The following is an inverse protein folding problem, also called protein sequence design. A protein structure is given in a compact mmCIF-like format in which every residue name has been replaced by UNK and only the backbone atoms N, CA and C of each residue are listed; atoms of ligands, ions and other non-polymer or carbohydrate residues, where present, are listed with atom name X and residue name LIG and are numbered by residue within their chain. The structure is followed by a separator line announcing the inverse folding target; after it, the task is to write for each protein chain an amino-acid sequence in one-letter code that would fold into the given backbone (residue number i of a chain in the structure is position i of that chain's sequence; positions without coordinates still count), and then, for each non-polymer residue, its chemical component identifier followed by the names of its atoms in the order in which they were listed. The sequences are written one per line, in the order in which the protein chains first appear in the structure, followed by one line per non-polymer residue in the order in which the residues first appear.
data_IF_679988178136
#
_entry.id   IF_679988178136
#
_cell.length_a   1.000
_cell.length_b   1.000
_cell.length_c   1.000
_cell.angle_alpha   90.00
_cell.angle_beta   90.00
_cell.angle_gamma   90.00
#
_symmetry.space_group_name_H-M   'P 1'
#
loop_
_entity.id
_entity.type
_entity.pdbx_description
1 polymer ?
#
# COMPACT_ATOMS: atom_id res chain seq x y z
N UNK A 1 -5.86 -17.37 4.82
CA UNK A 1 -4.55 -17.32 5.35
C UNK A 1 -3.61 -16.10 5.28
N UNK A 2 -4.27 -15.08 5.96
CA UNK A 2 -3.87 -13.83 6.10
C UNK A 2 -2.76 -13.58 6.35
N UNK A 3 -1.16 -14.89 6.62
CA UNK A 3 0.02 -14.44 6.60
C UNK A 3 0.88 -14.64 5.44
N UNK A 4 -0.37 -15.16 4.49
CA UNK A 4 -0.04 -15.38 3.07
C UNK A 4 0.14 -14.36 2.16
N UNK A 5 -0.92 -13.63 2.59
CA UNK A 5 -1.71 -12.54 1.59
C UNK A 5 -0.15 -11.68 1.30
N UNK A 6 1.00 -11.00 1.96
CA UNK A 6 1.99 -10.04 1.88
C UNK A 6 2.85 -11.12 0.72
N UNK A 7 2.87 -12.49 0.59
CA UNK A 7 3.63 -13.01 -0.82
C UNK A 7 2.55 -13.59 -1.98
N UNK A 8 1.42 -13.56 -1.57
CA UNK A 8 0.30 -13.27 -3.58
C UNK A 8 0.35 -12.36 -3.28
N UNK A 9 0.35 -11.42 -2.46
CA UNK A 9 0.39 -9.57 -3.36
C UNK A 9 1.64 -9.39 -4.43
N UNK A 10 2.68 -9.56 -3.45
CA UNK A 10 4.29 -9.72 -3.72
C UNK A 10 4.33 -10.34 -4.96
N UNK A 11 3.73 -11.56 -4.96
CA UNK A 11 4.51 -12.75 -6.62
C UNK A 11 3.43 -12.56 -7.17
N UNK A 12 1.82 -12.68 -7.18
CA UNK A 12 0.55 -12.35 -7.90
C UNK A 12 0.95 -11.10 -8.71
N UNK A 13 1.10 -10.25 -7.74
CA UNK A 13 0.35 -8.60 -8.62
C UNK A 13 1.35 -7.75 -9.02
N UNK A 14 2.45 -7.93 -7.78
CA UNK A 14 3.63 -6.96 -8.30
C UNK A 14 4.70 -7.68 -9.03
N UNK A 15 5.21 -8.65 -8.87
CA UNK A 15 5.77 -9.44 -9.82
C UNK A 15 5.07 -9.88 -11.37
N UNK A 16 4.09 -9.83 -11.39
CA UNK A 16 3.22 -9.87 -12.96
C UNK A 16 3.62 -8.49 -13.67
N UNK A 17 2.83 -7.67 -12.65
CA UNK A 17 3.55 -5.89 -13.54
C UNK A 17 4.61 -5.94 -13.94
N UNK A 18 5.59 -5.94 -13.04
CA UNK A 18 7.00 -5.77 -13.20
C UNK A 18 7.32 -7.01 -14.47
N UNK A 19 6.86 -8.24 -14.37
CA UNK A 19 7.35 -8.78 -15.85
C UNK A 19 6.59 -7.98 -16.94
N UNK A 20 5.54 -8.00 -17.00
CA UNK A 20 4.49 -7.17 -18.43
C UNK A 20 5.77 -5.69 -18.25
N UNK A 21 6.40 -5.14 -17.49
CA UNK A 21 7.22 -4.27 -17.68
C UNK A 21 8.42 -4.37 -18.30
N UNK A 22 9.05 -5.66 -18.13
CA UNK A 22 10.16 -6.05 -18.74
C UNK A 22 10.17 -6.74 -19.80
N UNK A 23 8.92 -7.38 -20.45
CA UNK A 23 8.65 -7.85 -21.58
C UNK A 23 8.12 -6.94 -22.86
N UNK A 24 8.04 -5.51 -22.21
CA UNK A 24 8.35 -4.34 -23.02
C UNK A 24 9.33 -3.36 -22.89
N UNK A 25 10.31 -4.00 -22.22
CA UNK A 25 11.59 -3.75 -22.19
C UNK A 25 11.37 -2.35 -21.66
N UNK A 26 10.81 -2.16 -20.22
CA UNK A 26 10.69 -1.00 -19.33
C UNK A 26 10.92 -1.51 -18.21
N UNK A 27 10.98 -0.87 -16.86
CA UNK A 27 10.92 -1.03 -15.70
C UNK A 27 12.01 -1.22 -15.31
N UNK A 28 12.34 -1.48 -13.64
CA UNK A 28 13.77 -1.73 -13.18
C UNK A 28 13.73 -3.37 -13.32
N UNK A 29 13.61 -4.31 -14.09
CA UNK A 29 13.92 -5.79 -14.44
C UNK A 29 14.99 -5.74 -15.56
N UNK A 30 14.48 -4.08 -17.03
CA UNK A 30 15.06 -4.09 -18.09
C UNK A 30 16.42 -3.46 -18.09
N UNK A 31 17.18 -3.20 -17.18
CA UNK A 31 18.37 -2.89 -17.18
C UNK A 31 19.93 -3.43 -18.06
N UNK A 32 20.78 -2.75 -18.48
CA UNK A 32 21.62 -2.94 -19.09
C UNK A 32 23.18 -3.11 -18.06
N UNK A 33 24.17 -3.40 -17.79
CA UNK A 33 23.83 -5.10 -18.75
C UNK A 33 23.32 -5.71 -17.57
N UNK A 34 22.60 -7.02 -18.15
CA UNK A 34 21.35 -7.77 -17.59
C UNK A 34 21.55 -7.85 -16.30
N UNK A 35 20.80 -8.17 -15.06
CA UNK A 35 20.69 -9.01 -13.52
C UNK A 35 21.05 -10.13 -13.90
N UNK A 36 21.73 -10.09 -12.97
CA UNK A 36 21.77 -12.72 -12.52
C UNK A 36 20.60 -12.44 -12.27
N UNK A 37 20.66 -14.10 -11.93
CA UNK A 37 19.58 -14.80 -12.32
C UNK A 37 18.46 -14.52 -10.59
N UNK A 38 18.95 -14.73 -9.62
CA UNK A 38 18.81 -14.06 -8.40
C UNK A 38 18.31 -12.98 -8.17
N UNK A 39 19.39 -12.20 -8.63
CA UNK A 39 18.67 -10.30 -8.51
C UNK A 39 17.27 -9.95 -9.05
N UNK A 40 17.06 -10.88 -10.29
CA UNK A 40 16.29 -10.86 -11.10
C UNK A 40 14.76 -11.10 -10.55
N UNK A 41 14.97 -12.70 -9.88
CA UNK A 41 13.88 -13.47 -9.26
C UNK A 41 13.49 -12.37 -7.82
N UNK A 42 14.58 -12.08 -7.34
CA UNK A 42 14.13 -11.33 -5.90
C UNK A 42 13.80 -9.72 -6.40
N UNK A 43 13.78 -8.55 -7.54
CA UNK A 43 13.45 -7.87 -7.69
C UNK A 43 12.04 -7.82 -8.43
N UNK A 44 11.77 -9.07 -9.17
CA UNK A 44 10.23 -8.99 -9.56
C UNK A 44 9.37 -9.51 -8.27
N UNK A 45 10.03 -10.56 -7.36
CA UNK A 45 9.11 -10.87 -6.28
C UNK A 45 9.16 -9.72 -5.19
N UNK A 46 10.03 -8.59 -5.06
CA UNK A 46 10.06 -8.05 -3.70
C UNK A 46 10.04 -6.47 -4.02
N UNK A 47 9.50 -5.47 -3.00
CA UNK A 47 9.37 -4.27 -3.58
C UNK A 47 10.93 -3.47 -3.68
N UNK A 48 11.92 -3.80 -4.60
CA UNK A 48 13.15 -3.28 -3.88
C UNK A 48 13.12 -2.84 -5.71
N UNK A 49 14.24 -2.03 -5.85
CA UNK A 49 14.59 -0.89 -6.58
C UNK A 49 16.55 -1.38 -6.25
N UNK A 50 16.88 -1.90 -7.49
CA UNK A 50 18.92 -1.83 -7.46
C UNK A 50 19.31 -0.66 -8.09
N UNK A 51 19.86 -0.04 -7.22
CA UNK A 51 20.81 1.17 -7.42
C UNK A 51 21.91 0.54 -8.26
N UNK A 52 22.46 1.05 -9.28
CA UNK A 52 23.95 0.40 -10.24
C UNK A 52 25.12 1.22 -9.85
N UNK A 53 24.31 2.74 -9.63
CA UNK A 53 25.39 3.88 -9.47
C UNK A 53 26.03 4.09 -7.97
N UNK A 54 27.09 4.01 -7.74
CA UNK A 54 27.91 4.40 -6.23
C UNK A 54 27.77 5.71 -5.62
N UNK A 55 27.23 6.60 -6.31
CA UNK A 55 27.94 8.12 -6.27
C UNK A 55 26.45 8.33 -5.65
N UNK A 56 25.31 7.92 -4.92
CA UNK A 56 24.42 8.27 -3.42
C UNK A 56 24.84 7.34 -2.63
N UNK A 57 25.24 6.39 -2.55
CA UNK A 57 25.75 5.76 -1.64
C UNK A 57 25.80 6.35 -0.01
N UNK A 58 26.68 7.97 -0.38
CA UNK A 58 27.26 8.14 0.87
C UNK A 58 26.29 9.28 1.59
N UNK A 59 25.04 9.52 1.21
CA UNK A 59 24.15 10.58 1.30
C UNK A 59 22.77 9.67 1.70
N UNK A 60 22.47 9.00 1.71
CA UNK A 60 21.15 8.21 2.18
C UNK A 60 21.34 7.38 3.67
N UNK A 61 22.43 6.50 3.36
CA UNK A 61 22.97 5.35 4.22
C UNK A 61 22.81 6.35 5.61
N UNK A 62 23.72 7.74 5.71
CA UNK A 62 23.42 8.33 6.48
C UNK A 62 22.05 8.74 7.15
N UNK A 63 21.07 8.94 6.36
CA UNK A 63 20.49 9.91 7.60
C UNK A 63 19.08 9.02 7.81
N UNK A 64 19.68 7.73 8.06
CA UNK A 64 18.07 6.49 8.23
C UNK A 64 18.71 5.35 9.41
N UNK A 65 19.48 5.98 10.30
CA UNK A 65 19.55 5.72 11.81
C UNK A 65 18.09 6.31 12.60
N UNK A 66 17.20 5.46 11.96
CA UNK A 66 16.28 6.23 12.76
C UNK A 66 16.30 5.38 14.44
N UNK A 67 16.39 5.93 15.31
CA UNK A 67 16.63 5.57 16.80
C UNK A 67 15.74 4.41 17.10
N UNK A 68 16.15 3.84 18.13
CA UNK A 68 14.88 3.19 18.91
C UNK A 68 13.81 3.60 19.43
N UNK A 69 13.65 4.62 19.63
CA UNK A 69 12.57 5.63 20.01
C UNK A 69 11.48 6.09 18.89
N UNK A 70 11.88 5.31 17.45
CA UNK A 70 11.24 5.60 16.65
C UNK A 70 9.80 4.50 16.59
N UNK A 71 10.81 3.29 16.63
CA UNK A 71 9.73 2.20 16.97
C UNK A 71 8.83 1.70 18.57
N UNK A 72 9.16 2.78 19.26
CA UNK A 72 8.15 3.09 20.49
C UNK A 72 6.69 3.44 20.41
N UNK A 73 6.53 4.16 19.37
CA UNK A 73 5.11 4.73 19.38
C UNK A 73 4.59 3.47 18.46
N UNK A 74 4.77 3.00 17.65
CA UNK A 74 3.89 1.49 16.56
C UNK A 74 3.84 0.59 17.78
N UNK A 75 4.92 0.51 18.61
CA UNK A 75 4.79 -0.80 19.51
C UNK A 75 4.03 -0.78 20.48
N UNK A 76 3.63 0.54 20.88
CA UNK A 76 2.85 1.26 22.17
C UNK A 76 1.34 1.29 21.41
N UNK A 77 1.41 1.71 20.14
CA UNK A 77 -0.32 1.62 19.30
C UNK A 77 -0.48 0.28 19.09
N UNK A 78 0.26 -0.74 18.69
CA UNK A 78 -0.04 -2.00 18.36
C UNK A 78 -0.59 -2.90 19.73
N UNK A 79 -0.29 -2.35 21.01
CA UNK A 79 -0.58 -2.69 22.40
C UNK A 79 -2.08 -2.14 22.80
N UNK A 80 -2.26 -0.75 22.64
CA UNK A 80 -3.46 -0.10 22.35
C UNK A 80 -4.41 -0.49 21.59
N UNK A 81 -4.07 -0.85 20.47
CA UNK A 81 -5.07 -1.36 19.60
C UNK A 81 -5.48 -3.46 19.90
N UNK A 82 -4.79 -3.60 20.09
CA UNK A 82 -5.16 -4.98 20.83
C UNK A 82 -6.10 -4.76 21.87
N UNK A 83 -5.80 -4.06 22.95
CA UNK A 83 -6.31 -3.91 24.27
C UNK A 83 -7.79 -2.94 23.54
N UNK A 84 -7.51 -2.10 23.12
CA UNK A 84 -8.68 -1.46 22.73
C UNK A 84 -9.88 -2.76 22.06
N UNK A 85 -9.30 -3.65 21.63
CA UNK A 85 -10.44 -4.83 21.01
C UNK A 85 -11.59 -5.08 22.55
N UNK A 86 -11.06 -5.36 23.56
CA UNK A 86 -11.80 -5.52 24.67
C UNK A 86 -12.77 -4.83 25.27
N UNK A 87 -12.37 -3.23 24.64
CA UNK A 87 -13.74 -2.13 24.91
C UNK A 87 -14.54 -1.43 24.28
N UNK A 88 -14.39 -2.69 22.57
CA UNK A 88 -14.64 -1.92 21.30
C UNK A 88 -15.95 -1.67 21.60
N UNK A 89 -16.93 -2.20 22.01
CA UNK A 89 -18.52 -1.96 22.57
C UNK A 89 -18.92 -0.56 23.25
N UNK A 90 -17.56 -0.17 23.86
CA UNK A 90 -18.00 1.00 24.87
C UNK A 90 -16.88 2.39 24.18
N UNK A 91 -16.31 2.14 23.20
CA UNK A 91 -15.59 2.98 22.34
C UNK A 91 -16.39 3.47 21.33
N UNK A 92 -16.34 4.74 20.89
CA UNK A 92 -16.82 5.70 19.39
C UNK A 92 -16.63 4.80 18.41
N UNK A 93 -17.13 4.20 17.69
CA UNK A 93 -16.99 3.57 16.28
C UNK A 93 -15.78 4.70 15.59
N UNK A 94 -15.60 5.73 15.17
CA UNK A 94 -14.74 6.62 14.64
C UNK A 94 -13.59 6.51 15.42
N UNK A 95 -13.53 6.62 16.56
CA UNK A 95 -12.65 6.37 17.48
C UNK A 95 -11.64 4.49 17.48
N UNK A 96 -12.89 3.60 17.38
CA UNK A 96 -12.25 2.24 16.65
C UNK A 96 -11.57 2.15 15.66
N UNK A 97 -11.98 2.45 14.50
CA UNK A 97 -11.82 2.35 13.17
C UNK A 97 -10.66 3.74 12.85
N UNK A 98 -10.21 4.39 13.29
CA UNK A 98 -9.08 5.17 13.41
C UNK A 98 -8.10 4.37 13.95
N UNK A 99 -8.14 3.99 15.25
CA UNK A 99 -6.94 2.89 15.69
C UNK A 99 -6.70 1.47 14.38
N UNK A 100 -8.08 0.95 13.94
CA UNK A 100 -7.91 0.09 12.89
C UNK A 100 -6.72 0.71 11.52
N UNK A 101 -6.96 2.01 11.13
CA UNK A 101 -6.54 2.55 10.01
C UNK A 101 -4.74 2.27 10.82
N UNK A 102 -5.02 3.27 11.75
CA UNK A 102 -3.17 3.18 12.10
C UNK A 102 -2.99 1.56 12.48
N UNK A 103 -3.66 0.65 12.83
CA UNK A 103 -2.81 -0.15 13.01
C UNK A 103 -2.61 -1.30 11.27
N UNK A 104 -3.02 -0.81 10.27
CA UNK A 104 -3.19 -1.42 8.93
C UNK A 104 -1.87 -0.41 8.33
N UNK A 105 -1.76 0.67 9.01
CA UNK A 105 -0.12 1.37 8.42
C UNK A 105 0.76 0.84 9.52
N UNK A 106 0.74 0.34 9.93
CA UNK A 106 2.18 0.16 10.79
C UNK A 106 2.75 -1.35 10.49
N UNK A 107 1.51 -1.85 10.10
CA UNK A 107 1.39 -3.62 9.83
C UNK A 107 2.29 -3.46 8.37
N UNK A 108 1.47 -3.01 7.74
CA UNK A 108 2.00 -2.20 5.94
C UNK A 108 3.41 -1.79 6.38
N UNK A 109 3.92 -1.16 7.00
CA UNK A 109 5.15 -0.67 6.83
C UNK A 109 6.19 -1.60 7.97
N UNK A 110 5.70 -2.52 9.17
CA UNK A 110 6.69 -3.26 9.43
C UNK A 110 7.00 -5.18 8.16
N UNK A 111 5.68 -4.85 7.41
CA UNK A 111 5.99 -6.19 6.58
C UNK A 111 6.83 -5.24 5.57
N UNK A 112 7.00 -4.15 4.91
CA UNK A 112 8.16 -3.45 4.38
C UNK A 112 9.45 -3.73 4.80
N UNK A 113 9.35 -2.94 5.98
CA UNK A 113 10.77 -3.18 6.78
C UNK A 113 11.40 -4.75 7.49
N UNK A 114 10.34 -5.78 7.45
CA UNK A 114 10.80 -7.18 7.15
C UNK A 114 11.33 -7.58 6.00
N UNK A 115 10.64 -6.97 4.76
CA UNK A 115 11.39 -7.37 3.27
C UNK A 115 12.57 -6.76 3.13
N UNK A 116 12.59 -5.89 3.98
CA UNK A 116 13.91 -5.21 3.17
C UNK A 116 15.17 -5.38 3.78
N UNK A 117 14.69 -5.77 5.53
CA UNK A 117 16.17 -6.54 6.13
C UNK A 117 16.22 -7.97 5.64
N UNK A 118 15.31 -8.82 5.25
CA UNK A 118 15.66 -10.02 4.69
C UNK A 118 16.56 -10.01 2.89
N UNK A 119 15.70 -9.01 2.41
CA UNK A 119 16.35 -8.78 0.86
C UNK A 119 18.13 -7.79 1.28
N UNK A 120 18.34 -7.69 2.12
CA UNK A 120 19.43 -6.90 2.17
C UNK A 120 20.76 -7.81 2.86
N UNK A 121 19.97 -9.18 3.00
CA UNK A 121 21.47 -9.95 3.27
C UNK A 121 21.97 -10.80 1.94
N UNK A 122 20.61 -10.46 1.50
CA UNK A 122 21.21 -11.47 -0.18
C UNK A 122 21.69 -10.43 -1.22
N UNK A 123 21.39 -9.23 -1.36
CA UNK A 123 21.60 -7.85 -2.37
C UNK A 123 21.70 -6.94 -1.41
N UNK A 124 22.75 -5.71 -1.79
CA UNK A 124 23.30 -4.47 -1.69
C UNK A 124 21.81 -3.83 -2.62
N UNK A 125 20.84 -3.39 -1.91
CA UNK A 125 19.60 -3.05 -2.51
C UNK A 125 19.37 -1.03 -1.84
N UNK A 126 18.70 -0.30 -2.79
CA UNK A 126 18.23 0.53 -1.81
C UNK A 126 16.63 0.23 -1.88
N UNK A 127 16.20 0.43 -1.13
CA UNK A 127 14.65 0.88 -1.16
C UNK A 127 13.69 2.00 -0.91
N UNK A 128 12.91 1.60 -1.81
CA UNK A 128 11.53 2.35 -2.02
C UNK A 128 11.12 3.13 -0.75
N UNK A 129 10.54 3.95 0.34
CA UNK A 129 10.03 3.93 1.01
C UNK A 129 8.55 3.44 0.17
N UNK A 130 7.73 2.72 1.63
CA UNK A 130 6.29 2.46 0.96
C UNK A 130 5.07 3.88 1.15
N UNK A 131 6.04 4.67 2.33
CA UNK A 131 5.34 6.07 2.47
C UNK A 131 6.29 6.89 2.96
N UNK A 132 5.81 8.26 2.62
CA UNK A 132 6.27 10.02 3.03
C UNK A 132 5.42 10.70 3.38
N UNK A 133 5.55 10.33 4.30
CA UNK A 133 5.04 11.10 5.48
C UNK A 133 2.90 11.55 5.46
N UNK A 134 2.45 10.44 5.10
CA UNK A 134 1.10 10.66 4.16
C UNK A 134 0.12 11.67 4.93
N UNK A 135 0.20 12.13 6.47
CA UNK A 135 -0.31 12.87 7.30
C UNK A 135 0.38 14.58 6.69
N UNK A 136 1.04 14.99 5.77
CA UNK A 136 1.57 16.12 5.17
C UNK A 136 1.17 16.33 3.96
N UNK A 137 -0.35 15.33 3.41
CA UNK A 137 -0.63 15.58 2.43
C UNK A 137 -1.73 16.52 2.30
N UNK A 138 -1.21 18.00 1.43
CA UNK A 138 -2.08 18.85 1.28
C UNK A 138 -3.13 19.19 -0.08
N UNK A 139 -3.13 17.17 -0.83
CA UNK A 139 -3.92 17.76 -2.18
C UNK A 139 -4.10 16.04 -1.96
N UNK A 140 -5.35 15.73 -2.89
CA UNK A 140 -5.45 14.20 -2.69
C UNK A 140 -4.49 13.71 -4.09
N UNK A 141 -3.69 14.33 -5.18
CA UNK A 141 -2.71 14.20 -5.93
C UNK A 141 -1.61 14.12 -4.98
N UNK A 142 -1.25 14.65 -4.03
CA UNK A 142 -0.32 14.64 -2.95
C UNK A 142 -0.29 13.43 -2.38
N UNK A 143 -1.20 13.39 -1.62
CA UNK A 143 -1.06 12.08 -0.94
C UNK A 143 -1.07 10.89 -2.05
N UNK A 144 -1.88 10.47 -2.48
CA UNK A 144 -2.14 9.18 -3.66
C UNK A 144 -0.36 9.01 -4.47
N UNK A 145 -0.35 10.29 -5.28
CA UNK A 145 0.62 10.68 -6.10
C UNK A 145 2.00 10.19 -5.53
N UNK A 146 2.30 10.66 -4.16
CA UNK A 146 3.48 10.79 -3.63
C UNK A 146 3.90 10.72 -2.08
N UNK A 147 2.57 10.12 -1.73
CA UNK A 147 3.13 9.93 -0.17
C UNK A 147 2.29 8.90 0.35
N UNK A 148 1.74 8.18 -0.17
CA UNK A 148 0.99 6.54 -0.02
C UNK A 148 1.49 5.74 -1.02
N UNK A 149 2.05 4.57 -0.55
CA UNK A 149 2.37 3.35 -1.52
C UNK A 149 2.77 3.77 -2.56
N UNK A 150 4.21 4.20 -2.59
CA UNK A 150 4.82 4.85 -3.24
C UNK A 150 5.22 3.59 -4.57
N UNK A 151 5.54 2.61 -4.04
CA UNK A 151 6.09 1.34 -5.16
C UNK A 151 5.38 0.93 -5.72
N UNK A 152 3.54 0.77 -5.21
CA UNK A 152 2.61 0.00 -6.26
C UNK A 152 2.26 1.33 -6.65
N UNK A 153 2.23 2.90 -6.53
CA UNK A 153 2.13 4.04 -7.21
C UNK A 153 2.68 4.18 -8.30
N UNK A 154 4.17 3.83 -8.39
CA UNK A 154 5.32 3.99 -9.30
C UNK A 154 4.81 3.30 -10.42
N UNK A 155 4.83 1.30 -9.84
CA UNK A 155 4.50 0.31 -10.76
C UNK A 155 3.49 0.61 -11.94
N UNK A 156 1.98 1.30 -11.24
CA UNK A 156 1.09 1.69 -12.15
C UNK A 156 0.94 2.36 -12.61
N UNK A 157 1.76 3.95 -12.46
CA UNK A 157 2.40 4.93 -13.40
C UNK A 157 2.97 4.49 -14.65
N UNK A 158 3.82 3.23 -14.46
CA UNK A 158 4.29 2.83 -15.36
C UNK A 158 3.48 1.80 -16.28
N UNK A 159 2.77 0.81 -15.55
CA UNK A 159 2.07 0.19 -16.29
C UNK A 159 1.19 0.26 -16.82
N UNK A 160 0.25 1.32 -16.40
CA UNK A 160 -1.48 1.92 -16.53
C UNK A 160 -1.75 2.91 -17.07
N UNK A 161 -0.47 4.00 -15.96
CA UNK A 161 -0.71 5.58 -16.21
C UNK A 161 -0.35 6.18 -17.42
N UNK A 162 0.89 5.65 -17.84
CA UNK A 162 1.31 6.20 -18.87
C UNK A 162 0.93 5.89 -20.33
N UNK A 163 0.80 4.35 -20.04
CA UNK A 163 0.22 3.77 -21.16
C UNK A 163 -1.46 4.28 -22.04
N UNK A 164 -2.18 4.26 -20.62
CA UNK A 164 -3.19 5.36 -20.79
C UNK A 164 -3.26 6.53 -21.53
N UNK A 165 -2.70 7.72 -20.88
CA UNK A 165 -2.55 8.59 -21.27
C UNK A 165 -2.09 8.65 -23.19
N UNK A 166 -1.32 7.42 -23.26
CA UNK A 166 -1.10 7.71 -24.90
C UNK A 166 -2.05 6.80 -25.57
N UNK A 167 -2.87 6.23 -25.44
CA UNK A 167 -3.91 5.90 -25.90
C UNK A 167 -4.98 7.26 -25.64
N UNK A 168 -5.36 7.72 -24.55
CA UNK A 168 -6.22 8.89 -24.47
C UNK A 168 -5.31 10.00 -25.01
N UNK A 169 -3.92 10.42 -25.73
CA UNK A 169 -3.68 11.20 -26.61
C UNK A 169 -4.71 11.61 -27.65
N UNK A 170 -5.12 9.87 -28.73
CA UNK A 170 -5.72 10.00 -30.15
C UNK A 170 -7.57 10.71 -29.71
N UNK A 171 -7.92 10.58 -28.69
CA UNK A 171 -9.39 10.97 -27.91
C UNK A 171 -9.71 12.40 -27.65
N UNK A 172 -8.56 12.91 -26.82
CA UNK A 172 -8.75 13.35 -25.60
C UNK A 172 -8.01 14.80 -25.71
N UNK A 173 -8.27 15.86 -25.56
CA UNK A 173 -7.49 17.27 -25.80
C UNK A 173 -6.29 17.27 -24.98
N UNK A 174 -5.24 17.24 -25.48
CA UNK A 174 -3.85 17.30 -24.75
C UNK A 174 -3.79 17.89 -23.25
N UNK A 175 -4.55 18.92 -22.96
CA UNK A 175 -5.00 19.57 -21.81
C UNK A 175 -5.70 18.59 -20.79
N UNK A 176 -6.08 17.73 -21.19
CA UNK A 176 -7.39 17.21 -20.42
C UNK A 176 -7.27 15.12 -20.46
N UNK A 177 -5.82 14.68 -21.24
CA UNK A 177 -5.43 13.40 -20.84
C UNK A 177 -5.16 12.98 -19.73
N UNK A 178 -4.61 13.90 -18.30
CA UNK A 178 -4.51 12.89 -17.11
C UNK A 178 -5.54 13.01 -16.30
N UNK A 179 -6.80 13.38 -16.51
CA UNK A 179 -7.89 13.24 -15.97
C UNK A 179 -8.41 11.35 -16.07
N UNK A 180 -8.56 10.95 -17.93
CA UNK A 180 -9.40 9.52 -17.98
C UNK A 180 -8.12 8.76 -17.66
N UNK A 181 -7.12 9.17 -17.84
CA UNK A 181 -5.56 8.14 -17.12
C UNK A 181 -5.63 7.63 -15.96
N UNK A 182 -6.07 8.99 -15.39
CA UNK A 182 -6.09 9.03 -13.23
C UNK A 182 -6.85 7.80 -13.34
N UNK A 183 -8.47 7.92 -13.90
CA UNK A 183 -9.44 7.52 -13.80
C UNK A 183 -9.01 5.57 -13.90
N UNK A 184 -8.67 5.45 -14.83
CA UNK A 184 -8.30 4.18 -15.06
C UNK A 184 -7.16 3.46 -14.42
N UNK A 185 -6.01 4.23 -14.10
CA UNK A 185 -5.25 3.84 -13.22
C UNK A 185 -6.24 3.85 -11.33
N UNK A 186 -6.81 4.53 -11.32
CA UNK A 186 -7.62 4.15 -9.76
C UNK A 186 -8.73 2.68 -10.30
N UNK A 187 -9.38 2.82 -11.34
CA UNK A 187 -10.24 1.71 -11.76
C UNK A 187 -9.30 0.64 -11.31
N UNK A 188 -7.84 0.05 -11.86
CA UNK A 188 -7.19 -1.02 -12.03
C UNK A 188 -6.83 -1.66 -10.30
N UNK A 189 -6.24 0.18 -9.79
CA UNK A 189 -6.27 -0.18 -8.50
C UNK A 189 -7.16 -0.93 -7.84
N UNK A 190 -8.54 -0.36 -8.37
CA UNK A 190 -9.60 -0.86 -7.16
C UNK A 190 -9.83 -2.20 -7.24
N UNK A 191 -9.84 -2.53 -8.77
CA UNK A 191 -10.08 -4.11 -9.02
C UNK A 191 -8.73 -4.90 -8.16
N UNK A 192 -7.65 -4.27 -8.27
CA UNK A 192 -6.82 -5.34 -7.90
C UNK A 192 -7.26 -5.66 -6.13
N UNK A 193 -7.86 -4.66 -5.40
CA UNK A 193 -7.87 -4.47 -3.95
C UNK A 193 -9.00 -5.35 -3.96
N UNK A 194 -9.67 -5.48 -4.67
CA UNK A 194 -10.69 -6.80 -4.73
C UNK A 194 -10.11 -8.34 -4.71
N UNK A 195 -8.92 -7.72 -5.58
CA UNK A 195 -8.69 -9.68 -5.85
C UNK A 195 -7.68 -10.05 -4.77
N UNK A 196 -7.11 -8.86 -3.64
CA UNK A 196 -6.31 -9.23 -2.94
C UNK A 196 -7.50 -9.70 -1.70
N UNK A 197 -8.48 -8.75 -1.63
CA UNK A 197 -9.16 -9.04 -0.37
C UNK A 197 -10.02 -10.35 -0.34
N UNK A 198 -9.82 -10.93 -1.57
CA UNK A 198 -10.85 -12.17 -2.27
C UNK A 198 -9.19 -12.58 -1.44
N UNK A 199 -7.73 -12.77 -1.88
CA UNK A 199 -7.01 -13.95 -1.73
C UNK A 199 -6.69 -14.03 -0.22
N UNK A 200 -7.13 -12.73 0.70
CA UNK A 200 -6.97 -12.33 2.27
C UNK A 200 -8.01 -13.43 2.82
N UNK A 201 -8.91 -13.21 1.76
CA UNK A 201 -10.34 -13.51 3.11
C UNK A 201 -11.13 -14.77 2.38
N UNK A 202 -10.72 -15.05 1.29
CA UNK A 202 -12.17 -15.63 0.22
C UNK A 202 -13.57 -15.11 0.47
N UNK A 203 -13.48 -14.07 0.33
CA UNK A 203 -14.56 -13.29 0.31
C UNK A 203 -15.10 -13.00 -1.32
N UNK A 204 -16.22 -13.15 -1.37
CA UNK A 204 -16.95 -12.65 -2.90
C UNK A 204 -16.71 -11.37 -2.53
N UNK A 205 -15.58 -10.83 -4.14
CA UNK A 205 -15.73 -9.52 -4.22
C UNK A 205 -17.69 -8.53 -4.57
N UNK A 206 -17.54 -7.86 -3.82
CA UNK A 206 -18.69 -6.65 -3.48
C UNK A 206 -18.29 -5.65 -4.70
N UNK A 207 -17.48 -5.45 -5.23
CA UNK A 207 -17.00 -4.13 -5.49
C UNK A 207 -17.12 -2.77 -4.60
N UNK A 208 -17.20 -2.75 -3.46
CA UNK A 208 -17.25 -1.54 -2.25
C UNK A 208 -15.92 -1.35 -2.24
N UNK A 209 -14.54 -1.86 -2.82
CA UNK A 209 -13.08 -1.47 -2.72
C UNK A 209 -13.04 -0.46 -4.01
N UNK A 210 -13.52 -1.51 -5.36
CA UNK A 210 -13.35 -0.59 -6.28
C UNK A 210 -14.04 0.39 -6.02
N UNK A 211 -15.24 0.68 -6.08
CA UNK A 211 -16.27 2.68 -5.77
C UNK A 211 -15.35 3.02 -4.86
N UNK A 212 -14.77 2.75 -3.74
CA UNK A 212 -13.09 3.23 -3.25
C UNK A 212 -12.65 3.97 -4.09
N UNK A 213 -11.94 3.16 -4.49
CA UNK A 213 -10.71 3.96 -5.46
C UNK A 213 -11.65 4.65 -6.56
N UNK A 214 -12.45 4.34 -7.29
CA UNK A 214 -13.09 5.26 -8.39
C UNK A 214 -13.80 6.37 -8.01
N UNK A 215 -14.21 6.79 -6.68
CA UNK A 215 -14.36 7.62 -5.79
C UNK A 215 -12.89 8.85 -5.91
N UNK A 216 -11.98 8.25 -5.74
CA UNK A 216 -10.92 9.09 -5.37
C UNK A 216 -10.26 9.21 -6.83
N UNK A 217 -10.32 8.47 -7.49
CA UNK A 217 -9.81 8.73 -8.75
C UNK A 217 -10.72 9.57 -9.38
N UNK A 218 -11.91 9.61 -9.45
CA UNK A 218 -12.83 10.75 -9.80
C UNK A 218 -12.49 12.25 -8.94
N UNK A 219 -12.33 12.31 -7.67
CA UNK A 219 -11.71 13.83 -6.84
C UNK A 219 -10.66 13.64 -7.26
N UNK A 220 -9.90 13.16 -7.67
CA UNK A 220 -8.11 13.38 -7.96
C UNK A 220 -7.98 14.10 -9.70
N UNK A 221 -9.04 13.08 -10.17
CA UNK A 221 -9.50 14.15 -12.10
C UNK A 221 -10.20 15.31 -11.72
N UNK A 222 -10.85 15.74 -11.00
CA UNK A 222 -11.84 16.72 -10.61
C UNK A 222 -11.01 17.99 -10.03
N UNK A 223 -9.71 17.40 -9.38
CA UNK A 223 -8.44 18.56 -8.52
C UNK A 223 -7.69 19.25 -9.51
N UNK A 224 -7.45 17.80 -10.73
CA UNK A 224 -6.47 17.78 -11.81
C UNK A 224 -7.48 19.45 -12.38
N UNK A 225 -8.64 19.24 -12.69
CA UNK A 225 -9.24 19.99 -13.37
C UNK A 225 -9.70 21.56 -13.26
N UNK A 226 -10.02 21.20 -11.48
CA UNK A 226 -10.35 22.42 -10.92
C UNK A 226 -8.43 23.50 -10.75
N UNK A 227 -7.48 22.72 -10.61
CA UNK A 227 -6.06 23.81 -10.84
C UNK A 227 -5.41 23.65 -12.03
N UNK A 228 -6.34 23.37 -13.31
CA UNK A 228 -6.08 23.66 -14.34
C UNK A 228 -6.88 24.62 -14.90
N UNK A 229 -7.69 25.04 -14.09
CA UNK A 229 -8.97 25.86 -14.91
C UNK A 229 -8.53 27.14 -14.10
N UNK A 230 -8.59 26.70 -12.98
CA UNK A 230 -8.53 28.35 -11.69
C UNK A 230 -7.26 28.41 -11.89
N UNK A 231 -6.16 28.06 -12.17
CA UNK A 231 -4.52 28.63 -11.89
C UNK A 231 -4.15 28.11 -10.30
N UNK A 232 -3.34 29.17 -10.21
CA UNK A 232 -2.47 29.63 -8.78
C UNK A 232 -3.28 30.57 -8.26
N UNK A 233 -4.72 30.79 -8.53
CA UNK A 233 -5.35 31.79 -7.95
C UNK A 233 -6.08 31.08 -6.53
N UNK A 234 -6.67 30.13 -6.14
CA UNK A 234 -6.86 28.87 -5.08
C UNK A 234 -6.24 27.99 -4.47
N UNK A 235 -5.12 28.97 -3.61
CA UNK A 235 -4.29 27.50 -3.45
C UNK A 235 -4.64 28.15 -1.50
N UNK A 236 -5.88 27.44 -1.05
CA UNK A 236 -5.97 27.47 0.42
C UNK A 236 -4.54 27.00 1.37
N UNK A 237 -4.35 28.02 2.48
CA UNK A 237 -3.42 27.51 3.33
C UNK A 237 -2.82 26.12 3.45
N UNK A 238 -1.91 25.76 3.56
CA UNK A 238 -1.44 24.54 3.56
C UNK A 238 -2.22 23.46 5.05
N UNK A 239 -2.22 24.10 5.88
CA UNK A 239 -3.22 23.50 6.89
C UNK A 239 -4.62 23.10 6.81
N UNK A 240 -4.92 24.05 6.36
CA UNK A 240 -6.50 24.13 5.80
C UNK A 240 -6.72 23.19 4.89
N UNK A 241 -5.71 22.88 3.27
CA UNK A 241 -5.45 22.27 2.45
C UNK A 241 -5.42 20.71 3.17
N UNK A 242 -4.52 20.63 4.22
CA UNK A 242 -3.72 19.12 4.68
C UNK A 242 -5.09 18.96 5.64
N UNK A 243 -5.71 19.46 6.61
CA UNK A 243 -7.19 19.19 7.02
C UNK A 243 -8.06 18.41 6.45
N UNK A 244 -8.48 19.42 5.02
CA UNK A 244 -9.27 18.83 3.92
C UNK A 244 -9.11 17.63 3.65
N UNK A 245 -7.90 17.21 3.38
CA UNK A 245 -7.43 16.76 2.26
C UNK A 245 -7.40 14.93 3.37
N UNK A 246 -6.95 15.11 4.46
CA UNK A 246 -6.96 13.89 5.50
C UNK A 246 -8.28 13.85 5.81
N UNK A 247 -9.47 14.84 6.14
CA UNK A 247 -10.65 14.33 6.82
C UNK A 247 -11.20 13.54 5.45
N UNK A 248 -11.08 14.04 4.36
CA UNK A 248 -11.88 13.47 2.89
C UNK A 248 -11.40 11.67 2.78
N UNK A 249 -10.18 12.00 2.89
CA UNK A 249 -9.81 10.24 2.80
C UNK A 249 -10.06 9.66 3.85
N UNK A 250 -10.21 9.76 5.10
CA UNK A 250 -10.71 9.20 6.08
C UNK A 250 -12.04 8.97 6.13
N UNK A 251 -12.60 10.02 5.76
CA UNK A 251 -14.22 9.96 5.69
C UNK A 251 -14.39 8.72 4.77
N UNK A 252 -14.06 8.93 3.79
CA UNK A 252 -14.63 7.83 2.43
C UNK A 252 -13.71 6.55 2.82
N UNK A 253 -12.47 6.54 3.59
CA UNK A 253 -12.14 4.91 3.89
C UNK A 253 -12.76 4.41 5.27
N UNK A 254 -13.73 5.10 5.62
CA UNK A 254 -14.31 4.89 7.09
C UNK A 254 -15.91 4.74 6.34
N UNK A 255 -15.98 4.86 5.73
CA UNK A 255 -17.71 4.65 4.74
C UNK A 255 -17.22 2.82 3.94
N UNK A 256 -16.53 3.01 3.51
CA UNK A 256 -16.00 2.20 2.19
C UNK A 256 -14.75 0.80 2.22
N UNK A 257 -13.72 1.45 2.63
CA UNK A 257 -12.28 0.50 2.90
C UNK A 257 -12.86 -0.42 4.09
N UNK A 258 -12.90 0.45 5.44
CA UNK A 258 -12.81 -0.24 6.64
C UNK A 258 -14.14 -1.36 6.61
N UNK A 259 -14.96 -0.87 6.55
CA UNK A 259 -15.95 -1.75 6.91
C UNK A 259 -15.83 -3.53 5.89
N UNK A 260 -15.36 -3.33 4.46
CA UNK A 260 -14.83 -4.63 4.05
C UNK A 260 -13.45 -5.28 4.19
N UNK A 261 -12.59 -4.54 5.25
CA UNK A 261 -11.42 -4.89 6.04
C UNK A 261 -11.82 -5.29 7.22
N UNK A 262 -13.34 -5.10 8.03
CA UNK A 262 -13.45 -5.30 9.27
C UNK A 262 -13.91 -6.60 9.12
N UNK A 263 -14.83 -6.73 7.88
CA UNK A 263 -15.94 -8.44 7.62
C UNK A 263 -14.60 -9.39 7.12
N UNK A 264 -13.37 -9.17 7.01
CA UNK A 264 -12.80 -10.45 7.25
C UNK A 264 -11.86 -10.90 8.26
N UNK A 265 -12.41 -9.94 9.41
CA UNK A 265 -11.58 -10.56 11.00
C UNK A 265 -10.64 -10.88 10.71
N UNK A 266 -9.46 -9.36 10.27
CA UNK A 266 -7.87 -9.80 10.15
C UNK A 266 -7.48 -9.69 11.64
N UNK A 267 -7.93 -9.81 12.65
CA UNK A 267 -7.50 -10.00 13.77
C UNK A 267 -7.31 -11.32 14.34
N UNK A 268 -8.59 -12.26 14.40
CA UNK A 268 -9.07 -13.31 14.83
C UNK A 268 -8.29 -14.32 13.74
N UNK A 269 -8.33 -13.78 12.55
CA UNK A 269 -7.41 -14.78 11.05
C UNK A 269 -5.75 -14.61 11.55
N UNK A 270 -5.33 -13.38 11.88
CA UNK A 270 -3.60 -13.45 11.95
C UNK A 270 -3.40 -14.09 13.61
N UNK A 271 -3.71 -13.92 14.67
CA UNK A 271 -4.37 -14.48 16.15
C UNK A 271 -4.19 -16.63 15.85
N UNK A 272 -5.23 -17.03 15.22
CA UNK A 272 -5.24 -18.18 15.08
C UNK A 272 -4.10 -18.63 13.96
N UNK A 273 -3.60 -18.12 13.00
CA UNK A 273 -2.37 -18.27 12.51
C UNK A 273 -1.09 -18.28 13.05
N UNK A 274 -1.18 -17.39 13.75
CA UNK A 274 0.05 -17.08 14.85
C UNK A 274 0.02 -18.74 15.36
N UNK A 275 -0.42 -18.92 16.09
CA UNK A 275 -1.33 -19.70 17.29
C UNK A 275 -0.67 -21.16 16.60
N UNK A 276 -1.53 -21.53 14.75
CA UNK A 276 -1.00 -22.85 14.48
C UNK A 276 0.36 -22.64 14.28
N UNK A 277 1.21 -21.78 13.88
CA UNK A 277 2.41 -21.59 13.87
C UNK A 277 3.43 -22.03 15.13
N UNK A 278 3.06 -21.55 15.94
CA UNK A 278 3.40 -21.86 16.82
C UNK A 278 3.53 -23.13 17.61
N UNK A 279 2.28 -24.06 17.52
CA UNK A 279 1.43 -25.36 17.49
C UNK A 279 2.82 -26.35 16.78
N UNK A 280 2.93 -25.90 15.19
CA UNK A 280 3.40 -26.46 14.39
C UNK A 280 4.69 -26.61 14.99
N UNK A 281 5.74 -25.25 15.49
CA UNK A 281 6.93 -25.35 15.91
C UNK A 281 7.12 -26.17 17.18
N UNK A 282 6.07 -26.14 18.31
CA UNK A 282 6.46 -26.89 19.51
C UNK A 282 6.08 -28.72 19.21
N UNK A 283 5.00 -28.94 18.16
CA UNK A 283 4.43 -30.38 18.19
C UNK A 283 4.99 -30.89 16.96
N UNK A 284 5.51 -30.22 15.91
CA UNK A 284 6.00 -31.24 14.86
C UNK A 284 4.64 -31.43 14.34
N UNK A 285 3.32 -31.28 14.29
CA UNK A 285 1.78 -31.67 13.47
C UNK A 285 1.32 -30.07 13.09
N UNK A 286 1.12 -30.35 11.67
CA UNK A 286 0.33 -29.06 10.79
C UNK A 286 -1.34 -29.37 11.35
N UNK A 287 -1.27 -28.43 12.27
CA UNK A 287 -2.64 -28.47 12.53
C UNK A 287 -3.09 -27.21 11.79
N UNK A 288 -4.93 -27.38 11.22
CA UNK A 288 -5.89 -26.54 11.02
C UNK A 288 -5.60 -25.18 11.77
N UNK A 289 -5.36 -23.84 11.38
CA UNK A 289 -5.36 -22.47 11.64
C UNK A 289 -6.93 -22.73 12.54
N UNK A 290 -8.07 -23.16 12.13
CA UNK A 290 -9.30 -23.12 12.40
C UNK A 290 -9.70 -23.96 14.07
N UNK A 291 -8.44 -24.71 14.07
CA UNK A 291 -8.35 -25.49 15.39
C UNK A 291 -7.95 -25.45 17.02
N UNK A 292 -7.20 -23.87 16.54
CA UNK A 292 -6.88 -22.75 17.69
C UNK A 292 -7.94 -21.84 18.02
N UNK A 293 -8.09 -21.38 19.36
CA UNK A 293 -8.85 -20.30 19.87
C UNK A 293 -7.62 -19.56 20.05
N UNK A 294 -8.09 -18.12 19.61
CA UNK A 294 -7.73 -16.97 20.00
C UNK A 294 -7.37 -16.84 21.72
N UNK A 295 -6.17 -16.71 22.52
CA UNK A 295 -6.12 -16.27 23.70
C UNK A 295 -6.54 -15.21 24.04
N UNK A 296 -7.03 -14.22 23.26
CA UNK A 296 -6.89 -12.92 23.49
C UNK A 296 -8.23 -12.11 22.55
N UNK A 297 -9.16 -12.79 22.46
CA UNK A 297 -10.23 -12.47 21.78
C UNK A 297 -11.46 -13.58 22.75
#
# INVERSE_FOLDING_TARGET
MFLCSPTSFFISLLGTFKLILYALGQGPLSLYPPLSLSHFVFTTCLPIKILRNQEKSSQQITKNKKSLKHYVPPILLFIVTVMSQSYKYRLHPLLITSLHAYYLFILLEFLLVLTTFLAGYIVVVEFEPLFDDPHHATSLQNFWGKRWNLVVSNILRTTIYHPSRDIFRYVVPQRWISVPAVFVTFLVSGVMHELVFYHLGRLTPTGELTSFFLIQGACVGMEIVIKKTMGVRFQPPPIVAQTLTLSFVMLISFRLFFPSFLRLDPYGRACREIMAFLGFVKSGKILSPIEYACPFM
#
